data_IF_868826740628
#
_entry.id   IF_868826740628
#
_cell.length_a   1.000
_cell.length_b   1.000
_cell.length_c   1.000
_cell.angle_alpha   90.00
_cell.angle_beta   90.00
_cell.angle_gamma   90.00
#
_symmetry.space_group_name_H-M   'P 1'
#
loop_
_entity.id
_entity.type
_entity.pdbx_description
1 polymer ?
#
# COMPACT_ATOMS: atom_id res chain seq x y z
N UNK A 1 8.64 19.69 -14.18
CA UNK A 1 10.25 18.90 -13.97
C UNK A 1 9.20 17.51 -13.24
N UNK A 2 9.64 16.58 -14.20
CA UNK A 2 8.89 15.18 -13.95
C UNK A 2 10.22 14.18 -14.15
N UNK A 3 11.32 14.02 -12.66
CA UNK A 3 12.04 13.04 -12.77
C UNK A 3 11.55 11.52 -13.27
N UNK A 4 12.28 11.06 -14.49
CA UNK A 4 12.27 9.59 -14.79
C UNK A 4 13.01 8.68 -14.31
N UNK A 5 12.53 8.15 -13.18
CA UNK A 5 13.48 7.34 -12.19
C UNK A 5 12.56 5.69 -12.12
N UNK A 6 12.31 5.74 -13.91
CA UNK A 6 12.31 3.77 -13.59
C UNK A 6 12.21 3.58 -15.46
N UNK A 7 13.33 2.71 -15.81
CA UNK A 7 13.57 2.38 -16.79
C UNK A 7 12.44 1.11 -17.70
N UNK A 8 11.03 1.18 -17.39
CA UNK A 8 10.02 1.15 -18.16
C UNK A 8 9.89 2.40 -19.23
N UNK A 9 9.72 1.29 -20.73
CA UNK A 9 9.07 1.84 -22.37
C UNK A 9 7.74 2.10 -21.35
N UNK A 10 7.16 3.42 -21.73
CA UNK A 10 5.50 3.95 -21.13
C UNK A 10 5.23 3.08 -22.42
N UNK A 11 4.44 3.00 -22.58
CA UNK A 11 3.14 2.24 -23.71
C UNK A 11 2.10 3.29 -24.11
N UNK A 12 1.64 3.91 -25.04
CA UNK A 12 0.05 4.53 -25.17
C UNK A 12 -0.88 3.28 -25.78
N UNK A 13 -1.78 3.09 -24.71
CA UNK A 13 -2.80 2.25 -25.31
C UNK A 13 -3.97 2.58 -24.76
N UNK A 14 -5.38 2.65 -25.90
CA UNK A 14 -6.73 3.23 -25.55
C UNK A 14 -6.98 1.79 -24.95
N UNK A 15 -7.82 2.16 -23.71
CA UNK A 15 -8.84 1.52 -23.02
C UNK A 15 -9.96 2.21 -22.78
N UNK A 16 -11.31 1.33 -22.34
CA UNK A 16 -11.93 1.55 -21.62
C UNK A 16 -12.41 1.65 -20.18
N UNK A 17 -12.42 2.39 -19.47
CA UNK A 17 -12.82 2.44 -17.96
C UNK A 17 -14.03 2.86 -17.04
N UNK A 18 -14.46 2.34 -16.59
CA UNK A 18 -15.41 2.86 -15.67
C UNK A 18 -14.76 3.89 -14.82
N UNK A 19 -15.70 5.16 -15.15
CA UNK A 19 -15.20 6.24 -14.95
C UNK A 19 -15.89 6.37 -12.77
N UNK A 20 -16.74 5.21 -12.64
CA UNK A 20 -16.99 5.43 -10.98
C UNK A 20 -16.14 4.80 -10.32
N UNK A 21 -15.21 3.76 -11.20
CA UNK A 21 -14.25 2.86 -10.20
C UNK A 21 -12.84 3.62 -10.59
N UNK A 22 -12.52 4.38 -10.99
CA UNK A 22 -11.15 5.37 -11.32
C UNK A 22 -11.86 6.28 -10.54
N UNK A 23 -12.57 7.06 -10.26
CA UNK A 23 -12.83 8.44 -9.34
C UNK A 23 -12.63 7.57 -7.73
N UNK A 24 -13.21 5.99 -7.73
CA UNK A 24 -13.21 5.64 -6.38
C UNK A 24 -11.49 5.26 -6.00
N UNK A 25 -10.89 4.97 -6.92
CA UNK A 25 -9.46 4.21 -6.60
C UNK A 25 -8.70 5.97 -6.36
N UNK A 26 -8.90 6.86 -7.38
CA UNK A 26 -8.32 7.84 -6.96
C UNK A 26 -8.74 8.67 -5.93
N UNK A 27 -9.84 8.41 -5.23
CA UNK A 27 -10.61 8.94 -3.91
C UNK A 27 -9.66 8.60 -2.76
N UNK A 28 -9.61 7.33 -3.08
CA UNK A 28 -9.11 6.31 -1.56
C UNK A 28 -7.48 6.48 -1.77
N UNK A 29 -6.90 6.52 -2.81
CA UNK A 29 -5.31 6.48 -2.57
C UNK A 29 -4.83 8.08 -2.90
N UNK A 30 -5.83 9.15 -3.12
CA UNK A 30 -5.46 10.19 -2.95
C UNK A 30 -4.35 10.52 -4.59
N UNK A 31 -4.76 10.04 -5.67
CA UNK A 31 -4.38 9.99 -6.97
C UNK A 31 -4.99 11.03 -7.79
N UNK A 32 -3.78 11.65 -8.27
CA UNK A 32 -4.60 12.68 -9.05
C UNK A 32 -5.18 12.74 -10.95
N UNK A 33 -4.32 11.86 -11.15
CA UNK A 33 -4.29 11.23 -12.53
C UNK A 33 -5.47 9.94 -12.78
N UNK A 34 -5.92 9.99 -13.62
CA UNK A 34 -6.44 8.31 -14.50
C UNK A 34 -5.39 7.30 -14.69
N UNK A 35 -4.51 8.17 -15.43
CA UNK A 35 -2.77 7.40 -15.67
C UNK A 35 -2.12 6.59 -14.32
N UNK A 36 -2.05 7.23 -13.24
CA UNK A 36 -0.99 7.35 -12.08
C UNK A 36 -2.30 6.09 -11.30
N UNK A 37 -3.48 6.42 -11.79
CA UNK A 37 -4.36 5.42 -10.66
C UNK A 37 -4.22 3.82 -11.15
N UNK A 38 -4.00 3.66 -12.96
CA UNK A 38 -3.87 2.57 -13.35
C UNK A 38 -2.34 2.28 -13.13
N UNK A 39 -1.46 2.77 -12.90
CA UNK A 39 -0.37 2.39 -12.82
C UNK A 39 0.16 1.63 -11.74
N UNK A 40 -0.50 2.45 -10.82
CA UNK A 40 -0.49 2.26 -9.22
C UNK A 40 -1.59 0.96 -9.36
N UNK A 41 -2.79 0.50 -9.83
CA UNK A 41 -3.38 -0.98 -9.68
C UNK A 41 -2.89 -2.04 -10.16
N UNK A 42 -1.86 -1.47 -11.38
CA UNK A 42 -1.69 -2.47 -11.93
C UNK A 42 0.19 -3.01 -11.17
N UNK A 43 0.84 -2.48 -10.28
CA UNK A 43 1.66 -2.21 -9.92
C UNK A 43 1.32 -3.25 -8.42
N UNK A 44 0.18 -3.28 -7.81
CA UNK A 44 -0.28 -3.51 -6.73
C UNK A 44 -1.21 -4.97 -7.07
N UNK A 45 -1.01 -5.30 -8.39
CA UNK A 45 -1.27 -6.70 -8.93
C UNK A 45 -0.36 -7.52 -8.97
N UNK A 46 1.07 -6.55 -9.55
CA UNK A 46 2.22 -7.02 -10.03
C UNK A 46 3.13 -7.97 -8.44
N UNK A 47 2.89 -7.50 -7.72
CA UNK A 47 3.22 -7.90 -6.65
C UNK A 47 2.97 -9.79 -6.34
N UNK A 48 3.76 -10.72 -6.23
CA UNK A 48 3.94 -11.60 -5.96
C UNK A 48 3.49 -12.17 -4.46
N UNK A 49 2.18 -12.53 -3.67
CA UNK A 49 2.36 -12.33 -2.32
C UNK A 49 3.15 -13.39 -2.03
N UNK A 50 3.83 -12.90 -0.73
CA UNK A 50 4.38 -14.19 0.04
C UNK A 50 3.97 -15.32 -0.01
N UNK A 51 4.13 -16.65 -0.04
CA UNK A 51 3.35 -18.01 -0.13
C UNK A 51 3.15 -17.97 1.53
N UNK A 52 1.67 -19.10 1.86
CA UNK A 52 1.74 -19.40 3.50
C UNK A 52 2.75 -20.16 4.16
N UNK A 53 4.06 -21.00 3.72
CA UNK A 53 5.34 -21.14 4.34
C UNK A 53 5.80 -19.89 4.68
N UNK A 54 6.38 -19.23 3.44
CA UNK A 54 7.07 -18.16 3.72
C UNK A 54 6.14 -17.44 4.95
N UNK A 55 5.02 -16.75 5.03
CA UNK A 55 4.42 -16.04 6.08
C UNK A 55 4.42 -16.83 7.47
N UNK A 56 4.22 -17.71 7.57
CA UNK A 56 4.50 -18.65 8.44
C UNK A 56 6.18 -19.22 9.18
N UNK A 57 7.18 -18.89 8.17
CA UNK A 57 8.53 -19.23 8.49
C UNK A 57 9.22 -17.36 9.28
N UNK A 58 8.18 -16.56 9.27
CA UNK A 58 8.58 -15.23 9.71
C UNK A 58 7.88 -15.26 10.82
N UNK A 59 6.68 -16.08 11.65
CA UNK A 59 6.32 -15.78 12.90
C UNK A 59 7.10 -15.62 13.83
N UNK A 60 6.96 -14.64 14.63
CA UNK A 60 8.18 -14.47 15.93
C UNK A 60 9.43 -13.39 15.26
N UNK A 61 9.02 -12.55 14.23
CA UNK A 61 9.93 -11.89 13.59
C UNK A 61 9.61 -10.45 13.54
N UNK A 62 9.87 -9.25 13.71
CA UNK A 62 9.77 -7.73 13.60
C UNK A 62 9.11 -7.43 15.13
N UNK A 63 8.81 -7.56 15.82
CA UNK A 63 8.67 -7.45 16.83
C UNK A 63 9.51 -7.39 18.36
N UNK A 64 10.31 -6.70 18.99
CA UNK A 64 11.16 -6.60 20.07
C UNK A 64 10.15 -5.53 21.12
N UNK A 65 9.17 -5.29 21.43
CA UNK A 65 8.97 -4.74 22.19
C UNK A 65 8.22 -5.41 23.53
N UNK A 66 8.04 -4.73 24.49
CA UNK A 66 7.51 -5.11 26.09
C UNK A 66 6.14 -5.00 25.78
N UNK A 67 4.94 -6.15 26.09
CA UNK A 67 3.76 -6.52 26.03
C UNK A 67 3.26 -5.87 27.62
N UNK A 68 3.77 -5.73 28.26
CA UNK A 68 3.50 -5.15 30.00
C UNK A 68 3.70 -3.65 29.96
N UNK A 69 4.76 -3.31 29.08
CA UNK A 69 4.78 -1.89 28.94
C UNK A 69 3.52 -1.23 27.98
N UNK A 70 3.44 -1.75 27.07
CA UNK A 70 2.07 -1.17 25.97
C UNK A 70 0.71 -1.32 26.84
N UNK A 71 0.88 -2.56 27.88
CA UNK A 71 -0.54 -2.57 28.40
C UNK A 71 -0.92 -1.69 29.64
N UNK A 72 0.46 -1.42 30.19
CA UNK A 72 0.49 -0.40 31.77
C UNK A 72 -1.00 0.86 31.18
N UNK A 73 -1.66 0.53 32.27
CA UNK A 73 -2.74 1.69 32.33
C UNK A 73 -1.96 2.62 32.30
N UNK A 74 -2.49 3.71 31.75
CA UNK A 74 -1.60 5.34 32.03
C UNK A 74 -2.42 5.87 33.57
N UNK A 75 -1.40 6.05 33.93
CA UNK A 75 -1.38 6.83 35.50
C UNK A 75 -2.49 8.05 35.48
N UNK A 76 -3.50 7.22 36.17
CA UNK A 76 -4.65 8.66 36.59
C UNK A 76 -3.77 10.12 37.41
N UNK A 77 -3.97 10.91 37.24
CA UNK A 77 -2.82 12.05 38.23
C UNK A 77 -4.75 11.91 39.34
N UNK A 78 -3.87 11.44 40.78
CA UNK A 78 -4.11 11.90 42.03
C UNK A 78 -4.81 13.25 41.63
N UNK A 79 -6.40 13.57 41.56
CA UNK A 79 -6.46 14.76 42.36
C UNK A 79 -6.77 15.67 43.97
#
# INVERSE_FOLDING_TARGET
MHLNVYGYTTVRTNIEIDDELIARVMRIYRIRTKREAVDYALREVDVEPMTREEMLAMRGTGWDGDLDEMRSPRPVPEL
#
